data_IF_815939191545
#
_entry.id   IF_815939191545
#
_cell.length_a   1.000
_cell.length_b   1.000
_cell.length_c   1.000
_cell.angle_alpha   90.00
_cell.angle_beta   90.00
_cell.angle_gamma   90.00
#
_symmetry.space_group_name_H-M   'P 1'
#
loop_
_entity.id
_entity.type
_entity.pdbx_description
1 polymer ?
#
# COMPACT_ATOMS: atom_id res chain seq x y z
N UNK A 1 -14.59 -18.11 -12.17
CA UNK A 1 -13.56 -17.00 -11.78
C UNK A 1 -13.36 -18.06 -10.33
N UNK A 2 -11.77 -18.33 -10.32
CA UNK A 2 -10.98 -18.99 -9.61
C UNK A 2 -10.86 -18.09 -8.40
N UNK A 3 -11.79 -17.94 -7.59
CA UNK A 3 -11.22 -18.09 -6.11
C UNK A 3 -9.76 -18.65 -5.56
N UNK A 4 -8.63 -18.10 -6.23
CA UNK A 4 -7.55 -17.93 -5.39
C UNK A 4 -8.02 -18.39 -4.00
N UNK A 5 -7.87 -19.75 -3.36
CA UNK A 5 -7.88 -19.60 -2.06
C UNK A 5 -6.88 -19.32 -1.02
N UNK A 6 -6.61 -18.46 -0.85
CA UNK A 6 -4.93 -17.30 0.09
C UNK A 6 -5.58 -18.04 1.31
N UNK A 7 -4.44 -18.55 1.73
CA UNK A 7 -4.66 -19.18 3.21
C UNK A 7 -4.46 -17.74 4.15
N UNK A 8 -4.94 -17.89 5.55
CA UNK A 8 -5.21 -16.45 6.55
C UNK A 8 -3.75 -15.85 6.65
N UNK A 9 -2.87 -16.98 6.42
CA UNK A 9 -1.16 -16.33 6.59
C UNK A 9 -0.76 -15.84 5.28
N UNK A 10 -1.15 -16.04 4.14
CA UNK A 10 -1.00 -15.12 3.19
C UNK A 10 -1.90 -13.95 3.01
N UNK A 11 -3.04 -13.98 3.62
CA UNK A 11 -3.78 -12.62 3.67
C UNK A 11 -3.34 -11.78 4.68
N UNK A 12 -3.06 -12.03 5.99
CA UNK A 12 -2.76 -11.48 7.03
C UNK A 12 -1.08 -11.70 7.96
N UNK A 13 -1.09 -10.21 8.33
CA UNK A 13 0.18 -10.30 9.17
C UNK A 13 -0.49 -10.07 10.53
N UNK A 14 -0.17 -11.12 11.60
CA UNK A 14 -0.88 -10.87 13.35
C UNK A 14 0.33 -10.05 14.14
N UNK A 15 0.24 -8.67 13.90
CA UNK A 15 0.80 -7.86 15.40
C UNK A 15 0.94 -7.49 16.68
N UNK A 16 1.07 -8.07 17.76
CA UNK A 16 0.45 -7.48 19.10
C UNK A 16 -1.10 -7.94 18.50
N UNK A 17 -1.09 -9.21 18.41
CA UNK A 17 -2.97 -9.51 18.53
C UNK A 17 -3.68 -8.59 17.20
N UNK A 18 -3.16 -7.88 16.28
CA UNK A 18 -3.51 -7.43 15.63
C UNK A 18 -3.65 -7.62 14.54
N UNK A 19 -4.60 -7.95 13.34
CA UNK A 19 -4.51 -8.10 11.97
C UNK A 19 -3.96 -7.14 10.84
N UNK A 20 -3.21 -7.37 10.50
CA UNK A 20 -2.40 -6.21 9.31
C UNK A 20 -2.52 -7.15 7.67
N UNK A 21 -2.94 -6.40 6.92
CA UNK A 21 -3.38 -7.20 5.51
C UNK A 21 -1.37 -7.35 5.39
N UNK A 22 -1.45 -8.11 4.19
CA UNK A 22 0.13 -8.28 3.66
C UNK A 22 -0.15 -7.44 2.31
N UNK A 23 1.13 -7.50 1.78
CA UNK A 23 1.30 -6.95 0.47
C UNK A 23 0.45 -8.16 -0.69
N UNK A 24 -0.07 -7.70 -1.70
CA UNK A 24 -0.39 -8.31 -2.34
C UNK A 24 0.37 -9.30 -3.38
N UNK A 25 0.01 -10.60 -3.06
CA UNK A 25 0.99 -11.39 -3.97
C UNK A 25 0.82 -11.67 -5.83
N UNK A 26 0.09 -11.10 -6.02
CA UNK A 26 -0.17 -10.81 -7.01
C UNK A 26 0.16 -10.12 -8.05
N UNK A 27 1.11 -8.77 -7.38
CA UNK A 27 1.68 -8.00 -8.00
C UNK A 27 2.94 -8.18 -8.66
N UNK A 28 3.45 -7.46 -9.99
CA UNK A 28 4.66 -7.68 -10.10
C UNK A 28 5.95 -7.18 -9.48
N UNK A 29 7.05 -7.67 -8.67
CA UNK A 29 8.16 -7.43 -8.20
C UNK A 29 8.73 -5.93 -7.91
N UNK A 30 8.46 -5.90 -9.48
CA UNK A 30 9.05 -4.40 -9.29
C UNK A 30 7.94 -3.45 -9.18
N UNK A 31 6.75 -3.84 -9.77
CA UNK A 31 5.80 -2.77 -9.20
C UNK A 31 5.68 -2.42 -7.22
N UNK A 32 5.56 -3.78 -7.02
CA UNK A 32 6.01 -3.38 -5.08
C UNK A 32 6.74 -3.25 -4.96
N UNK A 33 8.32 -3.33 -5.38
CA UNK A 33 9.71 -2.13 -4.86
C UNK A 33 9.37 -0.98 -5.16
N UNK A 34 8.78 -0.06 -6.44
CA UNK A 34 8.42 0.77 -6.87
C UNK A 34 7.80 1.47 -5.76
N UNK A 35 6.29 1.30 -4.78
CA UNK A 35 5.67 1.37 -4.34
C UNK A 35 6.17 0.95 -2.71
N UNK A 36 6.95 -0.01 -2.46
CA UNK A 36 7.61 0.52 -1.51
C UNK A 36 8.71 1.58 -1.17
N UNK A 37 9.61 1.84 -2.42
CA UNK A 37 10.20 3.20 -2.27
C UNK A 37 9.53 4.70 -2.01
N UNK A 38 8.27 4.71 -2.63
CA UNK A 38 7.28 5.51 -2.28
C UNK A 38 6.89 5.87 -1.24
N UNK A 39 6.68 4.34 -0.68
CA UNK A 39 6.15 4.71 0.86
C UNK A 39 7.56 5.19 1.85
N UNK A 40 8.36 4.09 1.83
CA UNK A 40 9.89 4.95 2.24
C UNK A 40 9.92 6.35 2.16
N UNK A 41 9.72 6.74 1.48
CA UNK A 41 10.39 8.52 0.94
C UNK A 41 8.94 9.09 1.63
N UNK A 42 7.94 8.94 1.50
CA UNK A 42 6.64 9.04 2.40
C UNK A 42 6.94 9.15 3.72
N UNK A 43 6.97 7.82 4.39
CA UNK A 43 7.15 7.98 5.72
C UNK A 43 7.97 8.72 6.11
N UNK A 44 9.36 9.07 5.62
CA UNK A 44 10.57 9.98 5.66
C UNK A 44 9.89 11.45 5.73
N UNK A 45 8.62 12.06 4.46
CA UNK A 45 8.68 13.18 4.88
C UNK A 45 7.09 13.38 6.11
N UNK A 46 6.59 12.66 6.18
CA UNK A 46 5.81 12.60 7.41
C UNK A 46 6.67 13.41 8.51
N UNK A 47 7.92 12.34 9.38
CA UNK A 47 8.69 12.39 10.13
C UNK A 47 9.02 13.74 9.99
N UNK A 48 9.72 14.25 8.76
CA UNK A 48 10.11 15.89 8.31
C UNK A 48 8.98 16.97 8.71
N UNK A 49 7.91 17.08 8.22
CA UNK A 49 6.92 17.72 8.67
C UNK A 49 6.50 17.96 9.78
N UNK A 50 6.54 16.94 10.65
CA UNK A 50 5.92 16.77 12.19
C UNK A 50 7.42 17.90 12.96
N UNK A 51 8.27 17.63 12.33
CA UNK A 51 9.74 17.97 13.53
C UNK A 51 9.35 19.94 12.48
N UNK A 52 8.95 19.99 11.72
CA UNK A 52 8.95 21.60 11.10
C UNK A 52 7.74 21.98 11.49
N UNK A 53 6.51 21.38 11.87
CA UNK A 53 5.06 22.10 12.26
C UNK A 53 4.20 22.09 11.11
N UNK A 54 4.44 22.00 9.73
CA UNK A 54 4.41 22.24 8.68
C UNK A 54 3.19 21.09 8.12
N UNK A 55 1.54 22.02 8.73
CA UNK A 55 0.52 20.83 8.62
C UNK A 55 0.29 20.33 6.97
N UNK A 56 0.61 21.16 6.06
CA UNK A 56 0.17 21.04 4.62
C UNK A 56 1.28 19.85 3.95
N UNK A 57 2.51 20.37 4.58
CA UNK A 57 3.68 18.84 4.17
C UNK A 57 3.03 17.98 4.90
N UNK A 58 2.82 17.57 6.00
CA UNK A 58 2.15 16.40 7.37
C UNK A 58 1.10 15.72 6.39
N UNK A 59 -0.10 16.60 5.76
CA UNK A 59 -1.17 16.48 5.03
C UNK A 59 -0.52 15.52 3.67
N UNK A 60 0.53 15.94 2.95
CA UNK A 60 0.93 15.44 1.77
C UNK A 60 1.40 14.14 1.88
N UNK A 61 2.21 14.08 2.92
CA UNK A 61 3.24 13.23 3.04
C UNK A 61 2.28 12.13 3.68
N UNK A 62 1.17 12.39 4.47
CA UNK A 62 0.19 11.30 4.75
C UNK A 62 -0.83 10.65 3.69
N UNK A 63 -1.17 11.89 2.63
CA UNK A 63 -1.96 11.17 1.32
C UNK A 63 -0.84 10.42 0.50
N UNK A 64 0.91 10.57 0.48
CA UNK A 64 1.43 9.57 -0.34
C UNK A 64 1.45 8.54 0.42
N UNK A 65 1.54 8.16 1.63
CA UNK A 65 1.68 7.14 2.13
C UNK A 65 0.25 6.23 2.05
N UNK A 66 -0.67 6.95 1.96
CA UNK A 66 -2.00 6.24 1.80
C UNK A 66 -2.08 5.05 0.31
N UNK A 67 -1.62 6.22 -0.61
CA UNK A 67 -1.59 6.11 -2.03
C UNK A 67 -1.11 4.79 -2.39
N UNK A 68 0.36 4.75 -1.21
CA UNK A 68 1.03 3.79 -1.39
C UNK A 68 0.73 2.24 -0.81
N UNK A 69 0.03 2.63 0.01
CA UNK A 69 -0.24 1.28 0.51
C UNK A 69 -1.89 0.64 0.12
N UNK A 70 -2.51 1.48 -0.79
CA UNK A 70 -3.80 1.08 -1.40
C UNK A 70 -3.07 0.70 -2.63
N UNK A 71 -2.40 1.16 -3.07
CA UNK A 71 -1.33 0.44 -4.47
C UNK A 71 -0.82 -0.59 -3.53
N UNK A 72 -0.07 -0.89 -2.73
CA UNK A 72 0.38 -2.42 -2.19
C UNK A 72 -0.57 -3.16 -2.41
N UNK A 73 -1.95 -2.84 -1.48
CA UNK A 73 -2.74 -3.98 -1.48
C UNK A 73 -3.25 -4.22 0.18
N UNK A 74 -2.69 -3.27 1.15
CA UNK A 74 -2.33 -3.35 2.41
C UNK A 74 -3.42 -2.64 3.23
N UNK A 75 -4.26 -1.43 2.15
CA UNK A 75 -5.43 -0.83 2.29
C UNK A 75 -6.80 -1.12 1.20
N UNK A 76 -7.63 0.06 1.34
CA UNK A 76 -8.90 -0.66 0.98
C UNK A 76 -9.31 -1.67 0.35
N UNK A 77 -10.13 -2.07 -0.21
CA UNK A 77 -10.53 -3.38 -0.83
C UNK A 77 -9.70 -4.19 -0.04
N UNK A 78 -10.22 -5.50 0.11
CA UNK A 78 -9.53 -6.62 -0.01
C UNK A 78 -9.21 -7.85 -0.97
N UNK A 79 -7.52 -7.71 -1.44
CA UNK A 79 -6.78 -7.82 -2.49
C UNK A 79 -7.50 -9.57 -2.80
N UNK A 80 -7.87 -10.27 -2.25
CA UNK A 80 -7.79 -11.50 -2.47
C UNK A 80 -9.87 -11.60 -2.96
N UNK A 81 -10.44 -10.73 -2.46
CA UNK A 81 -11.89 -10.72 -3.10
C UNK A 81 -11.94 -9.67 -4.34
N UNK A 82 -10.81 -8.82 -4.86
CA UNK A 82 -10.48 -8.19 -5.85
C UNK A 82 -9.95 -9.45 -7.36
N UNK A 83 -10.44 -9.13 -8.56
CA UNK A 83 -9.73 -9.77 -9.73
C UNK A 83 -8.61 -9.43 -9.86
N UNK A 84 -7.67 -10.07 -10.10
CA UNK A 84 -5.81 -10.16 -10.35
C UNK A 84 -5.69 -8.17 -11.44
N UNK A 85 -6.47 -8.74 -12.61
CA UNK A 85 -6.42 -7.34 -13.51
C UNK A 85 -6.85 -5.95 -12.55
N UNK A 86 -7.67 -6.06 -11.38
CA UNK A 86 -7.91 -4.78 -11.08
C UNK A 86 -7.13 -4.41 -9.34
N UNK A 87 -6.55 -5.46 -9.39
CA UNK A 87 -5.60 -5.27 -8.34
C UNK A 87 -4.20 -4.87 -8.92
N UNK A 88 -4.08 -5.39 -10.03
CA UNK A 88 -2.49 -4.54 -10.97
C UNK A 88 -3.17 -3.29 -11.48
N UNK A 89 -4.50 -2.89 -11.72
CA UNK A 89 -4.69 -1.28 -12.38
C UNK A 89 -4.22 -0.48 -11.39
N UNK A 90 -5.12 -1.06 -9.89
CA UNK A 90 -4.80 0.01 -8.57
C UNK A 90 -4.06 -0.03 -8.62
N UNK A 91 -2.80 -1.01 -8.53
CA UNK A 91 -1.18 -0.20 -7.93
C UNK A 91 -0.48 0.49 -9.10
N UNK A 92 -1.09 -0.08 -10.28
CA UNK A 92 -0.64 1.72 -11.20
C UNK A 92 -0.73 2.57 -11.20
N UNK A 93 -2.72 3.01 -11.11
CA UNK A 93 -2.93 4.38 -10.43
C UNK A 93 -2.48 4.69 -9.27
N UNK A 94 -1.95 3.83 -8.49
CA UNK A 94 -1.32 4.27 -7.30
C UNK A 94 0.17 4.86 -7.47
N UNK A 95 1.12 4.16 -8.19
CA UNK A 95 2.07 5.02 -8.97
C UNK A 95 2.40 6.13 -9.71
N UNK A 96 0.69 6.12 -10.63
CA UNK A 96 1.01 7.01 -11.42
C UNK A 96 0.28 8.59 -10.41
N UNK A 97 0.08 8.47 -9.18
CA UNK A 97 -0.46 9.79 -8.30
C UNK A 97 0.80 9.52 -7.68
N UNK A 98 1.98 8.86 -7.67
CA UNK A 98 3.29 9.00 -6.74
C UNK A 98 4.37 9.68 -7.56
N UNK A 99 4.39 9.34 -8.72
CA UNK A 99 5.42 10.01 -9.42
C UNK A 99 5.27 11.35 -9.60
#
# INVERSE_FOLDING_TARGET
MSVDDYTDDEKWLIVTGRRWRRTDPGLEPRVVEELKSHLGAARNAVGKAKKAGVEDDLAEARRRVNAAKIGLGERGDYWWEMAIEDRRARAEAALSELR
#
